data_IF_682272541651
#
_entry.id   IF_682272541651
#
_cell.length_a   1.000
_cell.length_b   1.000
_cell.length_c   1.000
_cell.angle_alpha   90.00
_cell.angle_beta   90.00
_cell.angle_gamma   90.00
#
_symmetry.space_group_name_H-M   'P 1'
#
loop_
_entity.id
_entity.type
_entity.pdbx_description
1 polymer ?
#
# COMPACT_ATOMS: atom_id res chain seq x y z
N UNK A 1 -16.72 -4.54 -20.94
CA UNK A 1 -16.84 -4.04 -20.24
C UNK A 1 -15.66 -4.54 -18.44
N UNK A 2 -15.49 -3.44 -17.79
CA UNK A 2 -15.01 -4.15 -16.63
C UNK A 2 -15.68 -3.69 -15.06
N UNK A 3 -15.37 -4.67 -14.45
CA UNK A 3 -15.69 -4.55 -13.06
C UNK A 3 -14.70 -3.62 -11.73
N UNK A 4 -15.16 -2.75 -10.94
CA UNK A 4 -14.06 -2.85 -10.37
C UNK A 4 -14.26 -3.34 -8.79
N UNK A 5 -13.12 -4.04 -8.74
CA UNK A 5 -12.82 -5.14 -7.62
C UNK A 5 -11.93 -4.28 -6.47
N UNK A 6 -11.78 -4.96 -5.38
CA UNK A 6 -11.21 -4.43 -4.26
C UNK A 6 -10.76 -5.90 -3.43
N UNK A 7 -9.50 -5.85 -2.81
CA UNK A 7 -8.84 -6.75 -2.75
C UNK A 7 -7.92 -6.20 -1.02
N UNK A 8 -7.91 -6.64 -0.30
CA UNK A 8 -7.65 -6.19 1.09
C UNK A 8 -6.35 -7.44 1.65
N UNK A 9 -5.46 -6.76 1.81
CA UNK A 9 -4.11 -7.60 2.02
C UNK A 9 -3.99 -6.83 3.76
N UNK A 10 -3.39 -7.79 4.37
CA UNK A 10 -3.43 -7.32 5.66
C UNK A 10 -1.41 -7.60 5.80
N UNK A 11 -0.66 -6.63 5.92
CA UNK A 11 0.69 -7.01 5.61
C UNK A 11 1.18 -6.50 7.13
N UNK A 12 1.98 -7.93 7.55
CA UNK A 12 3.06 -7.59 8.81
C UNK A 12 4.70 -7.49 8.50
N UNK A 13 5.25 -7.49 7.14
CA UNK A 13 6.47 -8.18 7.28
C UNK A 13 6.64 -7.05 5.76
N UNK A 14 7.72 -6.46 5.23
CA UNK A 14 8.39 -5.83 4.63
C UNK A 14 7.58 -6.49 3.23
N UNK A 15 7.48 -5.76 2.43
CA UNK A 15 6.73 -5.94 0.66
C UNK A 15 6.75 -4.70 -0.12
N UNK A 16 6.45 -4.98 -1.41
CA UNK A 16 6.43 -4.13 -2.21
C UNK A 16 5.35 -4.22 -2.82
N UNK A 17 4.61 -2.83 -3.50
CA UNK A 17 3.44 -2.40 -4.27
C UNK A 17 4.23 -2.58 -5.82
N UNK A 18 3.31 -3.39 -6.82
CA UNK A 18 3.96 -3.51 -8.00
C UNK A 18 3.87 -1.91 -9.01
N UNK A 19 4.14 -1.69 -9.57
CA UNK A 19 3.83 -0.71 -10.76
C UNK A 19 2.70 -0.53 -11.31
N UNK A 20 1.84 0.08 -11.15
CA UNK A 20 0.67 1.04 -12.01
C UNK A 20 -0.60 0.36 -10.86
N UNK A 21 -0.09 -0.43 -9.33
CA UNK A 21 -1.04 -0.92 -8.99
C UNK A 21 -1.91 0.12 -8.10
N UNK A 22 -2.72 0.18 -7.27
CA UNK A 22 -3.09 1.51 -7.64
C UNK A 22 -4.20 0.98 -6.06
N UNK A 23 -4.51 2.26 -4.94
CA UNK A 23 -5.68 1.65 -3.77
C UNK A 23 -4.78 2.67 -3.23
N UNK A 24 -5.67 2.21 -1.52
CA UNK A 24 -5.25 2.63 -0.17
C UNK A 24 -4.08 2.18 0.70
N UNK A 25 -3.24 2.43 1.10
CA UNK A 25 -2.37 1.90 1.70
C UNK A 25 -3.05 2.66 3.90
N UNK A 26 -3.17 2.32 4.80
CA UNK A 26 -3.69 2.62 5.69
C UNK A 26 -2.88 1.58 7.19
N UNK A 27 -2.53 2.57 7.72
CA UNK A 27 -1.32 1.56 9.09
C UNK A 27 -2.26 1.72 10.35
N UNK A 28 -2.58 0.39 10.28
CA UNK A 28 -3.05 -0.07 11.41
C UNK A 28 -2.51 0.16 13.01
N UNK A 29 -1.22 -0.10 12.72
CA UNK A 29 -0.74 -0.54 13.68
C UNK A 29 0.66 0.20 13.82
N UNK A 30 1.64 0.84 14.59
CA UNK A 30 3.32 0.84 14.51
C UNK A 30 2.86 2.26 13.49
N UNK A 31 4.12 2.01 12.76
CA UNK A 31 4.00 2.86 11.88
C UNK A 31 5.15 1.76 10.42
N UNK A 32 5.11 2.33 9.53
CA UNK A 32 5.17 2.03 8.13
C UNK A 32 6.42 3.31 7.15
N UNK A 33 7.11 2.75 6.68
CA UNK A 33 8.09 3.52 5.51
C UNK A 33 7.46 3.17 4.53
N UNK A 34 7.05 3.92 3.57
CA UNK A 34 6.78 4.12 2.14
C UNK A 34 8.19 4.59 1.20
N UNK A 35 8.72 3.65 0.45
CA UNK A 35 9.79 4.16 -0.20
C UNK A 35 9.09 4.26 -2.10
N UNK A 36 9.43 5.01 -2.37
CA UNK A 36 8.72 5.54 -3.97
C UNK A 36 10.20 5.85 -4.83
N UNK A 37 9.62 6.55 -5.83
CA UNK A 37 10.97 6.99 -6.67
C UNK A 37 11.05 8.62 -5.78
N UNK A 38 10.30 9.55 -5.07
CA UNK A 38 10.73 10.76 -5.01
C UNK A 38 10.98 10.75 -4.08
N UNK A 39 10.99 9.63 -2.91
CA UNK A 39 11.74 10.22 -1.83
C UNK A 39 11.16 9.21 -0.52
N UNK A 40 10.73 9.08 0.61
CA UNK A 40 10.38 8.22 1.79
C UNK A 40 9.76 9.19 2.44
N UNK A 41 8.13 8.36 2.58
CA UNK A 41 7.34 8.97 3.91
C UNK A 41 7.58 8.01 4.47
N UNK A 42 7.35 8.27 5.91
CA UNK A 42 6.63 7.12 7.30
C UNK A 42 5.40 7.84 7.80
N UNK A 43 4.61 6.62 7.82
CA UNK A 43 3.30 7.00 7.85
C UNK A 43 3.06 6.15 9.73
N UNK A 44 2.81 6.85 10.42
CA UNK A 44 2.07 6.17 11.76
C UNK A 44 0.61 5.64 12.05
N UNK A 45 -0.08 5.14 12.78
CA UNK A 45 -1.32 4.34 12.97
C UNK A 45 -2.32 5.46 12.89
N UNK A 46 -3.17 4.94 11.83
CA UNK A 46 -4.38 5.64 11.68
C UNK A 46 -3.76 6.65 10.38
N UNK A 47 -2.78 6.45 9.85
CA UNK A 47 -2.48 7.33 8.97
C UNK A 47 -2.41 6.59 7.26
N UNK A 48 -2.89 7.02 6.09
CA UNK A 48 -3.23 6.83 5.23
C UNK A 48 -2.85 7.28 4.08
N UNK A 49 -2.21 6.41 2.73
CA UNK A 49 -2.30 6.84 1.56
C UNK A 49 -2.85 6.70 0.35
N UNK A 50 -3.12 7.61 -0.41
CA UNK A 50 -3.65 7.16 -1.65
C UNK A 50 -2.25 6.75 -2.57
N UNK A 51 -2.38 5.23 -3.36
CA UNK A 51 -1.42 5.43 -4.59
C UNK A 51 -2.41 5.22 -5.86
N UNK A 52 -2.50 6.19 -6.94
CA UNK A 52 -3.32 6.48 -7.89
C UNK A 52 -2.29 5.63 -9.45
N UNK A 53 -1.90 4.59 -9.22
CA UNK A 53 -1.56 4.52 -10.36
C UNK A 53 0.11 4.42 -10.82
N UNK A 54 0.83 4.62 -9.54
CA UNK A 54 2.55 5.40 -9.94
C UNK A 54 3.26 4.17 -11.35
N UNK A 55 4.36 4.91 -12.11
CA UNK A 55 4.95 3.63 -12.90
C UNK A 55 5.87 3.16 -12.21
N UNK A 56 6.39 2.95 -10.82
CA UNK A 56 6.98 3.12 -9.79
C UNK A 56 6.72 2.20 -9.31
N UNK A 57 7.18 1.20 -8.69
CA UNK A 57 6.74 0.23 -7.64
C UNK A 57 7.23 0.96 -6.50
N UNK A 58 6.53 0.80 -5.14
CA UNK A 58 6.64 1.08 -3.67
C UNK A 58 7.50 -0.05 -3.06
N UNK A 59 8.27 0.10 -1.82
CA UNK A 59 8.79 -0.39 -0.75
C UNK A 59 8.43 -0.32 0.19
N UNK A 60 7.21 -1.39 0.73
CA UNK A 60 6.82 -0.73 2.11
C UNK A 60 7.60 -1.16 3.41
N UNK A 61 8.30 -0.90 4.41
CA UNK A 61 8.69 -1.32 5.61
C UNK A 61 8.33 -1.35 6.91
N UNK A 62 8.31 -1.85 7.51
CA UNK A 62 6.75 -2.20 8.99
C UNK A 62 8.26 -1.31 9.89
N UNK A 63 8.15 -0.08 10.61
CA UNK A 63 8.76 0.29 11.52
C UNK A 63 8.20 -0.67 13.10
N UNK A 64 9.31 -1.63 13.58
CA UNK A 64 9.10 -2.17 15.25
C UNK A 64 8.59 -3.91 14.58
N UNK A 65 8.02 -4.28 15.58
CA UNK A 65 7.59 -5.83 15.68
C UNK A 65 6.28 -5.87 15.50
N UNK A 66 5.45 -5.30 15.69
CA UNK A 66 3.88 -4.92 15.64
C UNK A 66 3.10 -4.03 15.10
N UNK A 67 3.78 -3.78 13.48
CA UNK A 67 3.19 -3.39 12.72
C UNK A 67 2.13 -3.77 11.93
N UNK A 68 1.64 -2.84 11.59
CA UNK A 68 0.23 -3.79 10.69
C UNK A 68 -0.15 -2.65 9.53
N UNK A 69 -0.16 -3.19 8.45
CA UNK A 69 -0.86 -1.96 7.17
C UNK A 69 -1.78 -2.83 6.53
N UNK A 70 -2.93 -2.54 6.46
CA UNK A 70 -3.65 -2.80 5.18
C UNK A 70 -3.39 -2.47 3.68
N UNK A 71 -3.22 -2.85 2.74
CA UNK A 71 -3.26 -2.40 1.63
C UNK A 71 -4.57 -2.78 1.14
N UNK A 72 -5.47 -1.96 0.30
CA UNK A 72 -6.68 -2.28 -0.34
C UNK A 72 -6.62 -1.80 -1.87
N UNK A 73 -6.24 -2.90 -2.06
CA UNK A 73 -5.59 -2.91 -3.97
C UNK A 73 -7.16 -2.49 -5.11
N UNK A 74 -7.27 -1.86 -5.50
CA UNK A 74 -8.02 -1.97 -6.60
C UNK A 74 -7.67 -2.10 -7.81
N UNK A 75 -8.58 -2.88 -8.52
CA UNK A 75 -8.03 -2.98 -9.70
C UNK A 75 -9.48 -3.39 -10.56
N UNK A 76 -9.44 -3.26 -12.14
CA UNK A 76 -10.55 -3.69 -13.15
C UNK A 76 -10.21 -5.48 -13.62
N UNK A 77 -11.48 -5.72 -13.74
CA UNK A 77 -11.40 -6.98 -14.45
C UNK A 77 -12.33 -6.81 -16.15
N UNK A 78 -11.86 -7.16 -16.61
CA UNK A 78 -12.67 -7.34 -18.16
C UNK A 78 -13.57 -8.55 -18.28
N UNK A 79 -14.88 -8.70 -18.73
CA UNK A 79 -15.22 -9.49 -19.26
C UNK A 79 -15.18 -10.05 -20.72
#
# INVERSE_FOLDING_TARGET
RGTLQAQVHVLHTACAIAPQDRGLLLVVRGAWTLQGEDGTTQCAAEQGVWRDGEPRAWQLTPVGDAAVLLWVHLYQTSL
#
